data_IF_860244318886
#
_entry.id   IF_860244318886
#
_cell.length_a   1.000
_cell.length_b   1.000
_cell.length_c   1.000
_cell.angle_alpha   90.00
_cell.angle_beta   90.00
_cell.angle_gamma   90.00
#
_symmetry.space_group_name_H-M   'P 1'
#
loop_
_entity.id
_entity.type
_entity.pdbx_description
1 polymer ?
#
# COMPACT_ATOMS: atom_id res chain seq x y z
N UNK A 1 -3.63 0.53 13.26
CA UNK A 1 -2.73 -0.09 14.26
C UNK A 1 -1.92 -1.39 13.56
N UNK A 2 -0.34 -1.11 13.31
CA UNK A 2 0.67 -2.38 13.29
C UNK A 2 1.35 -2.98 14.70
N UNK A 3 1.10 -4.36 14.02
CA UNK A 3 1.06 -5.01 15.48
C UNK A 3 1.66 -6.43 15.01
N UNK A 4 2.98 -6.16 15.67
CA UNK A 4 3.96 -6.93 16.00
C UNK A 4 4.02 -8.27 16.86
N UNK A 5 3.86 -9.88 16.32
CA UNK A 5 3.18 -11.16 16.72
C UNK A 5 4.72 -11.92 16.90
N UNK A 6 5.72 -11.24 17.05
CA UNK A 6 7.11 -12.59 17.28
C UNK A 6 7.78 -12.86 15.97
N UNK A 7 8.53 -13.49 16.37
CA UNK A 7 9.28 -13.81 14.63
C UNK A 7 8.71 -14.92 13.52
N UNK A 8 7.47 -15.54 14.35
CA UNK A 8 6.96 -16.83 13.46
C UNK A 8 5.46 -15.51 12.86
N UNK A 9 4.87 -14.89 13.72
CA UNK A 9 4.02 -14.31 13.53
C UNK A 9 3.99 -12.79 12.59
N UNK A 10 5.45 -12.51 12.90
CA UNK A 10 5.41 -10.97 11.92
C UNK A 10 4.87 -9.95 12.45
N UNK A 11 4.53 -9.15 11.39
CA UNK A 11 3.89 -7.83 11.39
C UNK A 11 2.20 -7.84 10.68
N UNK A 12 1.41 -7.94 11.68
CA UNK A 12 -0.07 -7.84 11.17
C UNK A 12 -0.62 -6.18 11.17
N UNK A 13 -1.49 -5.66 10.18
CA UNK A 13 -2.16 -4.72 10.39
C UNK A 13 -3.49 -5.43 10.81
N UNK A 14 -4.36 -4.24 12.08
CA UNK A 14 -5.80 -4.59 11.69
C UNK A 14 -6.90 -4.64 10.49
N UNK A 15 -7.75 -5.35 10.74
CA UNK A 15 -8.52 -5.05 9.71
C UNK A 15 -9.06 -3.66 9.29
N UNK A 16 -9.50 -2.58 10.61
CA UNK A 16 -10.19 -1.69 10.14
C UNK A 16 -9.07 -0.37 9.54
N UNK A 17 -8.10 -0.49 9.91
CA UNK A 17 -6.40 -0.05 9.41
C UNK A 17 -5.72 -0.68 8.19
N UNK A 18 -6.64 -1.15 7.36
CA UNK A 18 -5.53 -2.09 5.69
C UNK A 18 -4.98 -1.15 5.10
N UNK A 19 -5.09 0.55 5.43
CA UNK A 19 -4.17 1.45 4.92
C UNK A 19 -3.36 2.73 5.91
N UNK A 20 -2.29 1.93 6.01
CA UNK A 20 -1.76 3.38 6.82
C UNK A 20 -1.51 4.73 6.36
N UNK A 21 -1.50 4.81 4.98
CA UNK A 21 -1.22 6.46 4.16
C UNK A 21 -3.16 6.86 3.92
N UNK A 22 -4.05 6.21 4.44
CA UNK A 22 -5.15 6.97 3.77
C UNK A 22 -5.57 8.09 4.19
N UNK A 23 -5.05 8.55 5.30
CA UNK A 23 -5.53 10.13 5.48
C UNK A 23 -4.50 11.03 4.39
N UNK A 24 -3.54 10.58 3.94
CA UNK A 24 -2.52 11.35 3.28
C UNK A 24 -3.07 11.46 1.91
N UNK A 25 -4.36 10.65 1.35
CA UNK A 25 -4.77 10.83 0.06
C UNK A 25 -5.17 12.21 -0.22
N UNK A 26 -4.88 12.74 -1.39
CA UNK A 26 -5.93 14.06 -2.41
C UNK A 26 -5.15 15.06 -0.88
N UNK A 27 -4.15 15.30 -1.11
CA UNK A 27 -3.23 16.34 -0.29
C UNK A 27 -3.41 17.40 -1.40
N UNK A 28 -3.63 18.77 -1.28
CA UNK A 28 -3.35 19.84 -2.19
C UNK A 28 -2.41 20.84 -1.79
N UNK A 29 -1.46 21.56 -2.48
CA UNK A 29 -0.78 22.03 -2.17
C UNK A 29 -0.67 23.43 -1.03
N UNK A 30 0.14 23.50 -0.23
CA UNK A 30 0.00 24.49 1.20
C UNK A 30 -1.04 23.65 2.26
N UNK A 31 -1.29 22.11 2.37
CA UNK A 31 -1.93 21.55 2.90
C UNK A 31 -1.47 20.42 3.78
N UNK A 32 -1.55 20.52 5.12
CA UNK A 32 -1.01 19.31 5.88
C UNK A 32 -1.76 18.72 6.49
N UNK A 33 -1.60 17.29 6.56
CA UNK A 33 -2.70 16.37 7.75
C UNK A 33 -1.82 15.30 8.33
N UNK A 34 -2.06 14.97 9.84
CA UNK A 34 -1.95 14.10 10.65
C UNK A 34 -2.19 13.04 10.92
N UNK A 35 -1.92 12.10 11.14
CA UNK A 35 -2.50 10.91 11.45
C UNK A 35 -1.86 10.21 12.61
N UNK A 36 -2.39 9.41 13.38
CA UNK A 36 -1.79 8.58 14.20
C UNK A 36 -1.66 6.96 13.88
N UNK A 37 -0.37 6.91 13.58
CA UNK A 37 -0.08 4.98 14.01
C UNK A 37 0.21 4.46 15.33
N UNK A 38 -0.61 3.91 15.62
CA UNK A 38 -0.60 2.87 17.01
C UNK A 38 0.70 1.69 16.60
N UNK A 39 1.42 1.10 17.53
CA UNK A 39 2.43 0.54 16.75
C UNK A 39 2.34 -0.86 18.73
N UNK A 40 2.05 -1.91 18.17
CA UNK A 40 1.79 -2.74 19.64
C UNK A 40 2.86 -3.71 19.46
N UNK A 41 3.36 -4.27 20.54
CA UNK A 41 4.15 -5.76 20.49
C UNK A 41 3.38 -6.40 21.62
N UNK A 42 2.92 -7.53 20.57
CA UNK A 42 2.29 -8.77 20.81
C UNK A 42 2.94 -9.98 21.25
N UNK A 43 4.15 -9.66 21.33
CA UNK A 43 4.90 -10.55 21.48
C UNK A 43 5.47 -11.40 22.74
N UNK A 44 5.80 -12.39 23.26
CA UNK A 44 6.70 -12.26 24.70
C UNK A 44 8.02 -11.66 24.96
N UNK A 45 8.39 -10.97 23.93
CA UNK A 45 9.72 -10.59 24.21
C UNK A 45 9.96 -8.92 24.02
N UNK A 46 10.92 -8.30 24.33
CA UNK A 46 11.30 -6.83 24.02
C UNK A 46 12.09 -7.16 22.84
N UNK A 47 11.46 -6.14 21.75
CA UNK A 47 12.11 -5.62 20.31
C UNK A 47 12.54 -4.13 20.44
N UNK A 48 13.60 -4.00 19.33
CA UNK A 48 13.63 -2.69 19.16
C UNK A 48 13.01 -2.98 17.45
N UNK A 49 12.20 -1.55 17.14
CA UNK A 49 11.62 -1.38 16.31
C UNK A 49 12.26 -0.16 15.21
N UNK A 50 12.12 -0.31 14.09
CA UNK A 50 12.85 0.39 13.20
C UNK A 50 11.34 1.05 12.40
N UNK A 51 11.64 2.02 11.18
CA UNK A 51 11.07 2.17 10.17
C UNK A 51 11.84 2.28 9.13
N UNK A 52 12.04 2.01 7.82
CA UNK A 52 12.62 2.16 6.60
C UNK A 52 11.42 3.02 5.58
N UNK A 53 11.46 4.26 4.57
CA UNK A 53 10.64 4.64 3.79
C UNK A 53 11.41 4.11 2.09
N UNK A 54 10.82 3.40 1.35
CA UNK A 54 11.38 3.23 -0.16
C UNK A 54 10.48 3.86 -1.07
N UNK A 55 11.01 4.74 -2.07
CA UNK A 55 9.67 5.13 -3.23
C UNK A 55 9.35 3.57 -3.98
N UNK A 56 7.88 3.80 -4.42
CA UNK A 56 7.10 2.62 -4.84
C UNK A 56 6.80 3.27 -6.09
N UNK A 57 6.63 2.45 -6.96
CA UNK A 57 5.80 2.34 -8.24
C UNK A 57 6.13 3.00 -9.21
N UNK A 58 7.25 3.25 -9.41
CA UNK A 58 8.57 3.72 -10.41
C UNK A 58 8.47 3.44 -11.53
N UNK A 59 8.55 2.06 -11.41
CA UNK A 59 8.78 0.99 -12.40
C UNK A 59 8.13 1.26 -13.92
N UNK A 60 7.01 1.35 -13.82
CA UNK A 60 5.87 1.28 -14.31
C UNK A 60 5.78 2.74 -15.47
N UNK A 61 6.08 3.81 -14.84
CA UNK A 61 6.18 4.77 -15.62
C UNK A 61 6.83 5.33 -16.32
N UNK A 62 6.79 6.27 -17.27
CA UNK A 62 7.72 6.78 -18.40
C UNK A 62 9.04 7.67 -17.30
N UNK A 63 9.95 7.75 -18.18
CA UNK A 63 11.43 8.10 -17.78
C UNK A 63 10.75 10.01 -17.26
N UNK A 64 9.72 10.78 -18.04
CA UNK A 64 9.53 11.84 -17.43
C UNK A 64 8.62 12.41 -16.12
N UNK A 65 7.85 11.16 -16.19
CA UNK A 65 6.78 11.16 -14.94
C UNK A 65 7.28 10.94 -13.87
N UNK A 66 8.35 9.21 -13.81
CA UNK A 66 9.22 9.52 -12.94
C UNK A 66 9.90 10.05 -11.96
N UNK A 67 10.65 11.07 -12.79
CA UNK A 67 11.36 11.91 -12.55
C UNK A 67 10.56 13.28 -11.99
N UNK A 68 9.55 13.67 -11.89
CA UNK A 68 8.62 14.27 -11.70
C UNK A 68 8.10 14.09 -9.90
N UNK A 69 7.62 12.52 -10.57
CA UNK A 69 7.71 12.22 -9.04
C UNK A 69 8.28 12.05 -8.04
N UNK A 70 9.45 12.08 -7.94
CA UNK A 70 10.87 11.88 -7.66
C UNK A 70 11.41 13.45 -6.80
N UNK A 71 10.59 14.40 -7.87
CA UNK A 71 11.18 15.37 -7.44
C UNK A 71 9.85 15.94 -6.54
N UNK A 72 8.39 15.75 -6.52
CA UNK A 72 7.49 16.03 -6.01
C UNK A 72 7.67 15.22 -4.22
N UNK A 73 8.18 13.48 -4.01
CA UNK A 73 8.55 13.50 -2.84
C UNK A 73 10.20 13.63 -2.28
N UNK A 74 10.78 14.54 -3.15
CA UNK A 74 12.26 14.70 -2.03
C UNK A 74 11.91 16.14 -1.92
N UNK A 75 11.09 17.21 -2.93
CA UNK A 75 11.39 18.81 -2.66
C UNK A 75 9.95 18.96 -1.94
N UNK A 76 8.79 18.43 -2.04
CA UNK A 76 7.86 19.39 -1.99
C UNK A 76 6.83 18.88 -0.88
N UNK A 77 6.98 17.39 -0.53
CA UNK A 77 6.09 16.15 0.09
C UNK A 77 7.40 16.01 1.33
N UNK A 78 7.01 16.85 2.69
CA UNK A 78 7.68 16.88 4.18
C UNK A 78 6.76 15.58 4.68
N UNK A 79 7.16 14.80 5.47
CA UNK A 79 7.08 14.26 6.55
C UNK A 79 7.78 14.62 8.00
N UNK A 80 6.66 14.20 8.93
CA UNK A 80 7.36 14.72 10.56
C UNK A 80 6.36 13.83 11.36
N UNK A 81 7.70 12.87 11.89
CA UNK A 81 7.56 11.54 12.40
C UNK A 81 7.47 12.19 14.12
N UNK A 82 6.82 11.63 14.80
CA UNK A 82 6.80 12.37 16.21
C UNK A 82 6.59 11.02 17.08
N UNK A 83 7.51 11.04 18.21
CA UNK A 83 6.53 9.83 19.61
C UNK A 83 6.98 10.83 20.80
N UNK A 84 6.42 9.57 22.07
CA UNK A 84 6.60 10.39 23.08
C UNK A 84 7.59 11.26 23.52
N UNK A 85 8.71 10.99 22.75
CA UNK A 85 9.69 11.63 23.33
C UNK A 85 10.32 12.89 22.81
N UNK A 86 9.24 13.43 21.47
CA UNK A 86 9.56 14.55 20.48
C UNK A 86 9.65 13.75 19.04
N UNK A 87 10.26 14.73 17.88
CA UNK A 87 10.56 14.47 16.69
C UNK A 87 11.29 13.37 16.31
N UNK A 88 11.41 12.00 15.86
CA UNK A 88 12.03 11.15 15.64
C UNK A 88 12.80 11.44 14.28
N UNK A 89 11.82 11.90 12.82
CA UNK A 89 12.12 11.92 11.83
C UNK A 89 11.52 13.41 11.52
N UNK A 90 11.96 14.62 11.15
CA UNK A 90 11.47 15.31 9.98
C UNK A 90 12.13 15.96 8.81
N UNK A 91 11.65 15.52 7.00
CA UNK A 91 12.48 15.40 6.50
C UNK A 91 11.73 15.16 4.89
N UNK A 92 11.90 14.80 3.46
CA UNK A 92 11.14 14.42 2.77
C UNK A 92 10.72 13.34 2.42
N UNK A 93 9.47 13.00 2.53
CA UNK A 93 8.67 11.95 2.33
C UNK A 93 9.68 10.81 1.83
N UNK A 94 10.59 10.72 1.22
CA UNK A 94 11.03 9.93 0.50
C UNK A 94 12.53 9.44 1.33
N UNK A 95 12.69 10.07 2.50
CA UNK A 95 13.45 9.45 3.17
C UNK A 95 14.91 10.28 2.54
N UNK A 96 15.34 10.44 1.64
CA UNK A 96 16.31 11.28 1.17
C UNK A 96 16.86 12.46 1.61
N UNK A 97 17.55 12.48 3.15
CA UNK A 97 17.85 13.62 3.36
C UNK A 97 18.95 13.91 2.79
N UNK A 98 19.80 15.08 2.17
CA UNK A 98 21.23 14.93 2.24
C UNK A 98 21.31 15.98 3.46
N UNK A 99 22.53 15.37 4.04
CA UNK A 99 23.47 15.88 4.84
C UNK A 99 23.41 16.08 6.67
N UNK A 100 21.95 15.57 6.67
CA UNK A 100 22.14 15.08 8.75
C UNK A 100 21.70 14.00 9.11
N UNK A 101 22.01 13.42 9.99
CA UNK A 101 22.26 12.10 10.72
C UNK A 101 20.88 11.39 10.77
N UNK A 102 19.72 11.49 9.76
CA UNK A 102 18.69 10.70 10.30
C UNK A 102 18.15 10.71 8.82
N UNK A 103 18.27 9.82 8.05
CA UNK A 103 17.22 9.28 7.00
C UNK A 103 16.20 8.08 6.97
N UNK A 104 15.20 8.45 6.55
CA UNK A 104 14.35 7.07 6.46
C UNK A 104 14.75 5.94 5.10
N UNK A 105 15.91 6.02 4.85
CA UNK A 105 16.18 5.43 3.75
C UNK A 105 17.38 4.31 4.65
N UNK A 106 17.60 4.22 5.27
CA UNK A 106 18.44 3.46 6.56
C UNK A 106 17.34 3.39 7.83
N UNK A 107 17.43 1.91 8.47
CA UNK A 107 16.51 1.78 9.81
C UNK A 107 16.43 3.15 10.84
N UNK A 108 15.60 4.09 10.77
CA UNK A 108 15.12 4.85 11.78
C UNK A 108 14.74 4.12 12.67
N UNK A 109 15.09 4.34 14.32
CA UNK A 109 15.09 3.53 15.33
C UNK A 109 13.72 4.36 15.75
N UNK A 110 12.27 3.39 15.93
CA UNK A 110 11.36 4.38 16.79
C UNK A 110 11.53 3.95 17.96
N UNK A 111 12.05 3.51 18.90
CA UNK A 111 12.31 2.75 20.31
C UNK A 111 12.26 1.53 20.63
N UNK A 112 12.62 1.16 21.72
CA UNK A 112 12.21 -0.53 21.86
C UNK A 112 10.93 -0.59 23.12
N UNK A 113 10.52 -1.84 22.56
CA UNK A 113 8.89 -2.02 22.95
C UNK A 113 9.37 -3.31 23.64
N UNK A 114 9.15 -3.28 24.85
CA UNK A 114 8.65 -4.52 25.69
C UNK A 114 7.36 -5.14 25.03
N UNK A 115 7.54 -6.73 25.96
CA UNK A 115 6.12 -7.20 25.34
C UNK A 115 4.85 -6.37 26.21
N UNK A 116 3.68 -6.69 25.26
CA UNK A 116 2.30 -6.39 25.68
C UNK A 116 2.23 -4.55 25.83
N UNK A 117 3.18 -3.79 25.32
CA UNK A 117 3.37 -2.80 25.13
C UNK A 117 3.03 -1.75 23.61
N UNK A 118 2.43 -0.27 24.13
CA UNK A 118 1.66 0.29 22.59
C UNK A 118 2.82 1.31 23.10
N UNK A 119 2.49 1.98 21.82
CA UNK A 119 3.67 3.60 21.41
C UNK A 119 2.27 4.32 20.39
N UNK A 120 2.24 5.81 20.51
CA UNK A 120 1.89 6.20 18.98
C UNK A 120 2.87 7.24 18.60
N UNK A 121 3.00 7.37 17.33
CA UNK A 121 3.38 7.84 16.48
C UNK A 121 2.46 8.77 15.43
N UNK A 122 2.89 9.94 16.19
CA UNK A 122 2.12 10.94 15.33
C UNK A 122 3.29 11.27 13.99
N UNK A 123 2.63 11.52 12.55
CA UNK A 123 2.44 11.29 11.55
C UNK A 123 2.21 12.53 11.14
N UNK A 124 3.04 13.69 10.19
CA UNK A 124 2.08 14.76 9.68
C UNK A 124 2.99 14.54 8.26
N UNK A 125 2.33 14.54 7.55
CA UNK A 125 2.21 14.83 5.50
C UNK A 125 1.75 16.40 5.49
N UNK A 126 2.93 16.91 4.90
CA UNK A 126 2.44 18.52 4.67
C UNK A 126 3.41 18.39 2.74
N UNK A 127 2.56 19.20 2.58
CA UNK A 127 2.95 19.70 0.63
C UNK A 127 3.42 21.27 0.79
N UNK A 128 4.25 21.57 -0.01
CA UNK A 128 4.68 23.13 0.11
C UNK A 128 3.51 23.77 -1.28
N UNK A 129 3.21 24.80 -0.29
CA UNK A 129 2.50 25.57 -0.86
C UNK A 129 3.14 26.25 -2.36
N UNK A 130 4.45 26.33 -2.40
CA UNK A 130 4.97 26.97 -3.78
C UNK A 130 5.14 25.76 -5.06
N UNK A 131 4.61 24.66 -4.82
CA UNK A 131 4.30 23.53 -5.46
C UNK A 131 3.77 23.64 -7.15
N UNK A 132 4.11 23.12 -8.24
CA UNK A 132 3.86 23.98 -9.70
C UNK A 132 2.85 22.87 -9.73
N UNK A 133 1.99 23.79 -10.45
CA UNK A 133 0.52 22.75 -11.39
C UNK A 133 1.38 21.91 -12.16
N UNK A 134 2.39 21.59 -12.77
CA UNK A 134 2.85 20.34 -12.74
C UNK A 134 2.42 18.94 -12.19
N UNK A 135 2.37 19.22 -11.31
CA UNK A 135 2.29 18.19 -10.17
C UNK A 135 1.25 17.99 -10.07
N UNK A 136 0.03 18.63 -10.35
CA UNK A 136 -1.35 18.28 -10.34
C UNK A 136 -1.33 16.65 -10.63
N UNK A 137 -2.13 16.16 -10.16
CA UNK A 137 -2.51 14.52 -11.01
C UNK A 137 -1.65 13.75 -10.72
N UNK A 138 -0.39 13.70 -9.64
CA UNK A 138 0.81 12.92 -10.11
C UNK A 138 0.21 12.14 -8.45
N UNK A 139 0.82 10.80 -8.40
CA UNK A 139 0.64 10.15 -7.77
C UNK A 139 1.70 9.62 -7.27
N UNK A 140 2.16 9.83 -5.79
CA UNK A 140 3.66 9.54 -5.60
C UNK A 140 3.30 8.47 -4.25
N UNK A 141 4.06 7.55 -4.69
CA UNK A 141 3.82 6.12 -3.62
C UNK A 141 5.61 6.01 -2.61
N UNK A 142 5.21 5.53 -1.54
CA UNK A 142 6.05 5.50 -0.81
C UNK A 142 5.72 4.37 0.01
N UNK A 143 6.76 3.19 -0.04
CA UNK A 143 6.06 1.84 0.79
C UNK A 143 7.27 2.08 2.41
N UNK A 144 6.51 1.70 3.84
CA UNK A 144 7.30 1.74 4.71
C UNK A 144 7.40 0.25 5.34
N UNK A 145 8.38 0.11 5.38
CA UNK A 145 8.99 -1.11 5.88
C UNK A 145 9.22 -0.77 7.28
N UNK A 146 8.61 -1.81 8.04
CA UNK A 146 8.64 -1.90 9.50
C UNK A 146 9.75 -3.34 10.14
N UNK A 147 10.73 -3.09 10.60
CA UNK A 147 11.65 -4.29 11.02
C UNK A 147 11.53 -4.28 13.07
N UNK A 148 11.58 -5.65 12.90
CA UNK A 148 11.95 -5.77 14.15
C UNK A 148 13.07 -6.34 14.69
N UNK A 149 13.61 -5.98 15.62
CA UNK A 149 15.09 -6.92 16.27
C UNK A 149 14.61 -6.96 17.60
N UNK A 150 15.03 -8.77 17.97
CA UNK A 150 15.17 -9.25 19.33
C UNK A 150 16.22 -9.16 19.35
N UNK A 151 16.40 -9.43 21.61
CA UNK A 151 17.49 -9.85 21.80
C UNK A 151 18.76 -11.12 20.88
N UNK A 152 17.89 -11.77 20.31
CA UNK A 152 18.66 -12.77 19.46
C UNK A 152 19.33 -12.04 18.09
N UNK A 153 19.49 -10.98 18.11
CA UNK A 153 19.46 -10.75 16.84
C UNK A 153 18.77 -10.87 15.64
N UNK A 154 17.73 -11.78 15.70
CA UNK A 154 16.89 -12.03 14.87
C UNK A 154 16.22 -11.02 14.22
N UNK A 155 15.81 -10.60 12.85
CA UNK A 155 15.34 -9.85 12.39
C UNK A 155 13.86 -10.03 11.67
N UNK A 156 12.56 -9.39 11.66
CA UNK A 156 11.48 -9.42 11.42
C UNK A 156 10.88 -8.25 10.13
N UNK A 157 11.09 -8.40 9.07
CA UNK A 157 10.11 -7.34 8.56
C UNK A 157 9.32 -7.66 7.97
N UNK A 158 8.49 -6.36 7.79
CA UNK A 158 6.88 -6.42 6.83
C UNK A 158 6.89 -4.90 6.12
N UNK A 159 6.68 -5.03 4.94
CA UNK A 159 6.35 -3.88 3.94
C UNK A 159 4.88 -3.66 3.76
N UNK A 160 4.74 -2.01 4.08
CA UNK A 160 3.25 -1.54 3.69
C UNK A 160 3.25 -0.73 2.67
N UNK A 161 2.45 -0.79 1.53
CA UNK A 161 2.51 0.07 0.72
C UNK A 161 1.00 0.82 0.88
N UNK A 162 0.96 2.13 0.14
CA UNK A 162 -0.52 2.90 0.05
C UNK A 162 -1.36 2.02 -0.33
N UNK A 163 -2.67 1.58 -0.09
CA UNK A 163 -3.70 0.79 -0.86
C UNK A 163 -3.92 1.94 -2.09
N UNK A 164 -2.81 1.86 -3.24
CA UNK A 164 -3.92 3.13 -4.05
C UNK A 164 -5.57 2.28 -4.37
N UNK A 165 -6.16 3.47 -4.44
CA UNK A 165 -7.64 2.87 -4.31
C UNK A 165 -8.39 2.42 -5.45
N UNK A 166 -7.89 1.89 -6.55
CA UNK A 166 -8.33 1.53 -7.63
C UNK A 166 -8.86 0.10 -6.83
N UNK A 167 -9.62 -0.08 -5.98
CA UNK A 167 -10.60 -1.47 -6.36
C UNK A 167 -11.26 -2.24 -7.34
N UNK A 168 -10.62 -1.47 -8.62
CA UNK A 168 -11.42 -2.39 -9.76
C UNK A 168 -11.45 -3.70 -9.44
N UNK A 169 -12.51 -3.59 -9.23
CA UNK A 169 -13.00 -5.22 -8.62
C UNK A 169 -12.83 -5.90 -10.21
N UNK A 170 -11.66 -6.41 -10.58
CA UNK A 170 -10.87 -7.32 -11.37
C UNK A 170 -11.56 -8.61 -11.44
N UNK A 171 -11.70 -9.12 -10.00
CA UNK A 171 -12.98 -10.24 -9.90
C UNK A 171 -13.86 -10.24 -10.45
N UNK A 172 -14.76 -9.12 -10.42
CA UNK A 172 -16.06 -8.78 -11.01
C UNK A 172 -16.33 -8.54 -12.29
N UNK A 173 -15.25 -8.10 -13.00
CA UNK A 173 -14.94 -8.23 -14.45
C UNK A 173 -14.74 -9.30 -14.94
N UNK A 174 -14.17 -10.43 -14.32
CA UNK A 174 -13.52 -11.25 -14.70
C UNK A 174 -14.95 -12.55 -14.35
N UNK A 175 -15.54 -12.06 -13.52
CA UNK A 175 -16.65 -12.79 -13.13
C UNK A 175 -18.23 -12.91 -14.18
N UNK A 176 -17.90 -11.64 -14.70
CA UNK A 176 -18.83 -10.90 -15.43
C UNK A 176 -18.52 -11.74 -17.41
N UNK A 177 -17.59 -11.30 -17.48
CA UNK A 177 -16.90 -11.97 -19.12
C UNK A 177 -16.93 -13.79 -18.80
N UNK A 178 -16.77 -14.20 -17.54
CA UNK A 178 -17.14 -16.14 -17.58
C UNK A 178 -18.70 -16.28 -17.75
N UNK A 179 -19.34 -15.19 -17.16
CA UNK A 179 -20.78 -15.53 -17.43
C UNK A 179 -21.60 -14.97 -18.37
N UNK A 180 -20.69 -14.45 -19.42
CA UNK A 180 -20.70 -13.95 -20.82
C UNK A 180 -20.73 -15.27 -21.51
N UNK A 181 -19.14 -15.51 -21.88
CA UNK A 181 -18.90 -16.70 -21.75
C UNK A 181 -19.97 -18.25 -22.18
N UNK A 182 -20.20 -18.33 -20.55
CA UNK A 182 -20.77 -19.42 -20.22
C UNK A 182 -22.35 -19.36 -20.89
N UNK A 183 -23.04 -17.98 -20.95
CA UNK A 183 -24.18 -18.03 -21.51
C UNK A 183 -24.21 -17.94 -23.17
N UNK A 184 -23.27 -17.47 -24.13
CA UNK A 184 -23.04 -17.40 -25.47
C UNK A 184 -22.72 -19.38 -25.41
N UNK A 185 -22.07 -19.89 -24.53
CA UNK A 185 -22.04 -21.74 -24.73
C UNK A 185 -23.60 -22.31 -24.18
N UNK A 186 -24.10 -21.89 -23.60
CA UNK A 186 -25.19 -22.46 -23.51
C UNK A 186 -26.27 -22.05 -24.65
N UNK A 187 -25.88 -20.54 -25.50
CA UNK A 187 -26.99 -20.55 -26.96
C UNK A 187 -26.84 -21.30 -27.80
N UNK A 188 -25.54 -21.25 -28.06
CA UNK A 188 -24.77 -22.20 -29.25
C UNK A 188 -25.24 -24.01 -29.07
N UNK A 189 -24.96 -24.30 -27.90
CA UNK A 189 -25.56 -25.53 -27.50
C UNK A 189 -27.03 -26.29 -27.78
N UNK A 190 -27.71 -25.05 -27.44
CA UNK A 190 -29.19 -25.19 -27.39
C UNK A 190 -29.66 -25.12 -29.51
N UNK A 191 -28.83 -24.17 -29.75
CA UNK A 191 -29.15 -24.26 -31.05
C UNK A 191 -29.15 -25.05 -31.81
N UNK A 192 -28.07 -25.38 -31.50
CA UNK A 192 -27.21 -26.92 -31.87
C UNK A 192 -28.04 -28.09 -31.40
N UNK A 193 -28.58 -28.14 -31.01
CA UNK A 193 -29.94 -28.86 -30.69
C UNK A 193 -31.03 -29.03 -31.37
N UNK A 194 -31.61 -27.69 -31.47
CA UNK A 194 -33.00 -27.38 -32.66
C UNK A 194 -32.49 -28.17 -34.07
N UNK A 195 -31.38 -27.66 -34.19
CA UNK A 195 -31.00 -27.77 -35.67
C UNK A 195 -30.74 -29.76 -35.89
N UNK A 196 -30.43 -30.60 -34.90
CA UNK A 196 -30.43 -31.85 -34.97
C UNK A 196 -31.60 -32.94 -34.96
N UNK A 197 -32.43 -31.90 -34.44
CA UNK A 197 -33.98 -32.43 -34.06
C UNK A 197 -34.30 -32.27 -35.52
N UNK A 198 -34.36 -30.87 -36.41
CA UNK A 198 -34.77 -30.51 -37.71
C UNK A 198 -34.18 -31.61 -38.58
N UNK A 199 -33.26 -32.09 -38.74
CA UNK A 199 -32.52 -32.89 -39.06
C UNK A 199 -33.42 -34.47 -39.49
N UNK A 200 -32.93 -34.93 -37.90
CA UNK A 200 -33.94 -36.23 -37.57
C UNK A 200 -35.33 -35.98 -38.15
N UNK A 201 -35.95 -35.24 -37.85
CA UNK A 201 -37.37 -34.88 -38.51
C UNK A 201 -37.60 -35.13 -39.95
N UNK A 202 -36.85 -34.18 -40.32
CA UNK A 202 -36.89 -34.44 -42.48
C UNK A 202 -36.48 -36.02 -42.55
N UNK A 203 -35.33 -36.33 -41.95
CA UNK A 203 -35.16 -37.77 -42.38
C UNK A 203 -36.25 -38.98 -42.45
N UNK A 204 -37.13 -39.04 -41.65
CA UNK A 204 -38.11 -39.69 -41.08
C UNK A 204 -39.36 -39.44 -42.10
N UNK A 205 -39.47 -38.37 -42.06
CA UNK A 205 -40.59 -37.80 -43.69
C UNK A 205 -40.25 -38.63 -44.88
N UNK A 206 -38.77 -38.78 -44.84
CA UNK A 206 -38.38 -39.62 -46.59
C UNK A 206 -38.34 -40.66 -46.10
N UNK A 207 -38.35 -41.32 -45.33
CA UNK A 207 -38.63 -43.65 -45.34
C UNK A 207 -39.85 -43.75 -45.15
#
# INVERSE_FOLDING_TARGET
RVIYLGQKGGFQMTESDTDLFASFKNLTPGCARTQIIELENRSSEEVQLYLRAEAAGQKSMDSGTSQLVRELLEKYAVIEISGDQGTIYQGPVSGNLKGTGSTMREDLYLGTFQAGRQKKLKVKLALAEEMDNKFNRLTGKVRWIFTAKGEDEKTVTSTYAPATGDKTEAGMWIALLGFSAFFLAAAFAVERSYSRREEDEADKRNS
#
